data_IF_089935515272
#
_entry.id   IF_089935515272
#
_cell.length_a   1.000
_cell.length_b   1.000
_cell.length_c   1.000
_cell.angle_alpha   90.00
_cell.angle_beta   90.00
_cell.angle_gamma   90.00
#
_symmetry.space_group_name_H-M   'P 1'
#
loop_
_entity.id
_entity.type
_entity.pdbx_description
1 polymer ?
#
# COMPACT_ATOMS: atom_id res chain seq x y z
N UNK A 1 -1.46 12.62 -17.21
CA UNK A 1 -0.15 11.39 -17.17
C UNK A 1 -0.64 10.75 -16.07
N UNK A 2 -1.33 9.70 -15.87
CA UNK A 2 -1.85 9.14 -14.51
C UNK A 2 -0.40 8.78 -13.49
N UNK A 3 -0.09 9.41 -12.29
CA UNK A 3 0.93 8.72 -11.12
C UNK A 3 0.54 7.78 -10.90
N UNK A 4 0.62 6.80 -11.54
CA UNK A 4 0.39 5.46 -10.77
C UNK A 4 1.71 4.63 -10.49
N UNK A 5 2.00 5.39 -9.33
CA UNK A 5 3.37 4.62 -8.74
C UNK A 5 3.59 3.35 -8.59
N UNK A 6 2.51 2.72 -7.93
CA UNK A 6 2.24 1.05 -7.89
C UNK A 6 1.49 0.71 -7.79
N UNK A 7 1.26 -0.09 -8.86
CA UNK A 7 -0.03 -1.58 -8.89
C UNK A 7 0.68 -2.68 -8.47
N UNK A 8 0.46 -3.45 -8.05
CA UNK A 8 0.92 -5.30 -7.39
C UNK A 8 -0.20 -5.83 -6.87
N UNK A 9 -0.22 -7.76 -7.30
CA UNK A 9 -1.10 -8.34 -6.43
C UNK A 9 -0.62 -9.14 -5.48
N UNK A 10 -1.01 -9.08 -4.60
CA UNK A 10 -0.60 -10.25 -2.96
C UNK A 10 -1.40 -11.14 -2.66
N UNK A 11 -1.01 -12.59 -3.28
CA UNK A 11 -1.88 -13.38 -2.38
C UNK A 11 -1.57 -13.90 -1.10
N UNK A 12 -2.83 -13.81 -0.59
CA UNK A 12 -2.81 -13.74 1.53
C UNK A 12 -4.06 -14.03 1.96
N UNK A 13 -4.20 -14.23 3.09
CA UNK A 13 -5.68 -14.31 3.73
C UNK A 13 -5.93 -12.61 3.43
N UNK A 14 -7.50 -12.77 2.93
CA UNK A 14 -8.16 -11.70 3.25
C UNK A 14 -8.37 -11.29 4.89
N UNK A 15 -8.24 -10.24 5.41
CA UNK A 15 -8.54 -9.41 6.70
C UNK A 15 -10.00 -9.79 6.79
N UNK A 16 -11.11 -9.62 6.07
CA UNK A 16 -12.41 -9.56 5.73
C UNK A 16 -12.74 -11.00 5.94
N UNK A 17 -12.88 -12.07 4.60
CA UNK A 17 -13.45 -13.16 4.38
C UNK A 17 -12.64 -14.25 4.45
N UNK A 18 -11.26 -13.86 5.16
CA UNK A 18 -10.42 -15.06 5.86
C UNK A 18 -10.05 -16.13 4.64
N UNK A 19 -10.61 -16.24 3.35
CA UNK A 19 -9.89 -16.99 2.35
C UNK A 19 -8.84 -16.21 1.47
N UNK A 20 -7.94 -17.26 0.89
CA UNK A 20 -6.42 -16.89 0.41
C UNK A 20 -7.47 -16.08 -0.97
N UNK A 21 -6.82 -15.19 -1.23
CA UNK A 21 -6.98 -14.48 -2.01
C UNK A 21 -6.21 -13.25 -2.64
N UNK A 22 -5.75 -12.82 -3.92
CA UNK A 22 -5.52 -11.78 -4.60
C UNK A 22 -5.95 -10.12 -3.83
N UNK A 23 -5.16 -9.48 -3.29
CA UNK A 23 -4.88 -8.33 -2.54
C UNK A 23 -4.83 -7.53 -3.64
N UNK A 24 -4.94 -6.58 -4.19
CA UNK A 24 -4.91 -5.45 -5.62
C UNK A 24 -4.37 -4.17 -4.87
N UNK A 25 -3.29 -3.89 -4.72
CA UNK A 25 -2.58 -2.70 -4.17
C UNK A 25 -2.13 -2.09 -5.12
N UNK A 26 -2.55 -0.60 -4.75
CA UNK A 26 -2.79 0.35 -5.88
C UNK A 26 -1.67 1.76 -4.43
N UNK A 27 -0.27 2.10 -5.19
CA UNK A 27 -0.37 3.66 -4.77
C UNK A 27 0.04 4.37 -5.48
N UNK A 28 -0.67 5.72 -5.08
CA UNK A 28 -0.16 6.76 -6.21
C UNK A 28 0.07 7.93 -4.74
N UNK A 29 0.22 9.07 -5.15
CA UNK A 29 0.60 10.03 -4.60
C UNK A 29 0.51 10.87 -2.91
N UNK A 30 -0.76 10.55 -3.92
CA UNK A 30 -1.97 11.05 -2.72
C UNK A 30 -3.32 10.28 -2.11
N UNK A 31 -2.66 8.53 -2.21
CA UNK A 31 -3.52 7.61 -1.40
C UNK A 31 -2.72 6.01 -2.16
N UNK A 32 -3.26 5.24 -0.77
CA UNK A 32 -2.69 4.00 -0.68
C UNK A 32 -3.94 3.41 -0.63
N UNK A 33 -4.21 1.94 -1.38
CA UNK A 33 -5.10 1.38 -1.56
C UNK A 33 -5.20 -0.48 -1.40
N UNK A 34 -5.92 -1.12 -0.79
CA UNK A 34 -5.83 -2.77 -0.56
C UNK A 34 -7.16 -3.07 -0.70
N UNK A 35 -7.40 -4.05 -1.63
CA UNK A 35 -9.24 -4.18 -2.30
C UNK A 35 -8.49 -5.75 -2.53
N UNK A 36 -9.27 -6.62 -1.74
CA UNK A 36 -9.43 -8.38 -1.86
C UNK A 36 -10.29 -8.46 -3.39
N UNK A 37 -9.85 -9.00 -3.73
CA UNK A 37 -10.28 -9.18 -5.03
C UNK A 37 -11.33 -10.40 -5.23
N UNK A 38 -11.70 -11.21 -3.87
CA UNK A 38 -12.89 -11.71 -3.55
C UNK A 38 -14.31 -11.72 -3.00
N UNK A 39 -13.79 -10.83 -2.28
CA UNK A 39 -14.93 -10.16 -1.05
C UNK A 39 -15.09 -8.78 -1.63
N UNK A 40 -14.42 -7.83 -2.39
CA UNK A 40 -14.16 -6.24 -2.45
C UNK A 40 -13.95 -5.79 -1.23
N UNK A 41 -13.30 -6.46 -0.44
CA UNK A 41 -13.31 -5.76 1.08
C UNK A 41 -12.07 -4.50 1.05
N UNK A 42 -12.09 -3.32 1.01
CA UNK A 42 -10.98 -2.71 0.65
C UNK A 42 -10.89 -1.08 1.89
N UNK A 43 -9.07 -1.46 1.92
CA UNK A 43 -8.67 -0.37 3.05
C UNK A 43 -7.79 1.12 2.34
N UNK A 44 -8.05 1.89 2.70
CA UNK A 44 -7.72 3.42 1.77
C UNK A 44 -6.84 4.16 3.08
N UNK A 45 -5.87 4.23 2.26
CA UNK A 45 -4.39 4.94 3.33
C UNK A 45 -4.70 6.01 2.52
N UNK A 46 -3.88 7.25 3.42
CA UNK A 46 -4.13 8.60 3.05
C UNK A 46 -2.15 9.07 3.51
N UNK A 47 -1.99 10.26 2.75
CA UNK A 47 -0.46 10.78 3.17
C UNK A 47 -0.32 11.29 4.74
N UNK A 48 0.37 11.02 5.85
CA UNK A 48 0.76 11.19 6.56
C UNK A 48 1.88 12.41 7.06
N UNK A 49 3.36 11.74 6.26
CA UNK A 49 4.23 12.38 6.18
C UNK A 49 5.10 11.95 5.01
N UNK A 50 6.48 12.48 4.78
CA UNK A 50 7.43 12.08 3.83
C UNK A 50 8.76 12.30 4.15
N UNK A 51 9.32 11.76 4.31
CA UNK A 51 10.33 11.80 4.70
C UNK A 51 11.54 10.89 3.94
N UNK A 52 12.93 11.84 3.89
CA UNK A 52 14.37 11.38 3.54
C UNK A 52 15.54 10.85 4.16
N UNK A 53 15.08 11.02 5.37
CA UNK A 53 16.61 11.22 6.59
C UNK A 53 15.99 10.11 7.73
N UNK A 54 15.14 9.33 7.37
CA UNK A 54 15.45 8.54 8.63
C UNK A 54 15.16 6.90 8.27
N UNK A 55 15.66 5.77 8.40
CA UNK A 55 15.50 4.49 8.85
C UNK A 55 14.73 4.57 10.39
N UNK A 56 13.21 4.46 10.01
CA UNK A 56 12.79 4.26 11.32
C UNK A 56 11.29 3.50 10.95
N UNK A 57 10.69 2.60 10.89
CA UNK A 57 9.60 1.80 11.44
C UNK A 57 8.67 2.34 11.97
N UNK A 58 7.90 3.80 11.87
CA UNK A 58 6.91 4.38 12.85
C UNK A 58 5.85 2.95 12.46
N UNK A 59 5.58 1.86 13.31
CA UNK A 59 5.54 0.41 13.15
C UNK A 59 4.31 0.35 14.62
N UNK A 60 3.32 1.25 14.95
CA UNK A 60 2.70 0.59 16.29
C UNK A 60 2.57 -1.01 15.75
N UNK A 61 2.71 -1.89 17.09
CA UNK A 61 2.06 -3.16 16.63
C UNK A 61 1.59 -3.06 16.71
N UNK A 62 0.57 -3.63 15.54
CA UNK A 62 -0.71 -3.83 14.87
C UNK A 62 -1.61 -4.80 14.82
N UNK A 63 -2.88 -4.57 14.76
CA UNK A 63 -3.97 -5.84 14.81
C UNK A 63 -3.17 -6.93 14.27
N UNK A 64 -2.64 -7.17 13.00
CA UNK A 64 -2.55 -7.92 11.86
C UNK A 64 -1.69 -8.35 11.49
N UNK A 65 -1.17 -9.39 10.79
CA UNK A 65 0.23 -9.82 9.85
C UNK A 65 0.53 -8.25 9.04
N UNK A 66 1.90 -8.09 9.27
CA UNK A 66 2.63 -6.87 8.30
C UNK A 66 3.09 -7.80 7.15
N UNK A 67 2.53 -6.94 5.85
CA UNK A 67 2.99 -7.60 4.94
C UNK A 67 4.34 -6.81 4.16
N UNK A 68 5.53 -7.48 4.21
CA UNK A 68 6.80 -6.68 3.84
C UNK A 68 6.97 -6.81 2.17
N UNK A 69 6.71 -6.27 1.43
CA UNK A 69 6.31 -6.74 -0.01
C UNK A 69 7.61 -5.58 -0.89
N UNK A 70 8.32 -6.01 -2.19
CA UNK A 70 9.19 -5.03 -3.01
C UNK A 70 8.74 -5.05 -4.40
N UNK A 71 8.86 -4.17 -4.77
CA UNK A 71 8.28 -3.27 -5.97
C UNK A 71 9.34 -2.29 -6.62
N UNK A 72 9.41 -2.68 -8.06
CA UNK A 72 9.81 -1.84 -8.91
C UNK A 72 8.93 -0.70 -9.47
N UNK A 73 9.63 0.59 -9.19
CA UNK A 73 8.92 2.13 -9.21
C UNK A 73 9.66 2.96 -9.60
N UNK A 74 9.61 3.94 -10.56
CA UNK A 74 9.45 5.60 -10.57
C UNK A 74 9.32 6.12 -8.65
N UNK A 75 10.61 6.66 -8.43
CA UNK A 75 10.92 7.25 -7.17
C UNK A 75 10.62 8.77 -7.55
N UNK A 76 9.29 9.09 -6.70
CA UNK A 76 8.98 10.63 -6.77
C UNK A 76 9.84 11.93 -5.85
N UNK A 77 10.97 11.10 -5.64
CA UNK A 77 11.72 12.39 -5.29
C UNK A 77 13.33 12.00 -5.98
N UNK A 78 13.80 11.18 -6.52
CA UNK A 78 15.00 11.31 -6.75
C UNK A 78 14.66 10.53 -8.71
N UNK A 79 13.35 10.67 -8.53
CA UNK A 79 13.21 9.94 -10.35
C UNK A 79 13.65 8.67 -10.95
N UNK A 80 14.34 7.87 -10.22
CA UNK A 80 15.41 7.06 -10.61
C UNK A 80 14.21 5.90 -10.43
N UNK A 81 14.02 4.97 -11.36
CA UNK A 81 13.05 3.89 -11.33
C UNK A 81 14.01 2.88 -10.89
N UNK A 82 13.45 1.78 -9.81
CA UNK A 82 14.23 1.18 -8.92
C UNK A 82 13.31 0.03 -7.45
N UNK A 83 14.00 -0.75 -7.42
CA UNK A 83 13.20 -0.79 -5.92
C UNK A 83 12.80 -0.17 -4.95
N UNK A 84 11.43 -0.44 -4.63
CA UNK A 84 11.13 0.27 -3.24
C UNK A 84 10.64 -0.62 -2.40
N UNK A 85 10.85 -0.58 -1.19
CA UNK A 85 10.01 -1.53 -0.29
C UNK A 85 8.99 -1.25 0.41
N UNK A 86 7.50 -2.20 0.59
CA UNK A 86 6.50 -1.67 0.92
C UNK A 86 6.56 -2.47 2.34
N UNK A 87 5.78 -1.94 3.50
CA UNK A 87 5.61 -2.06 4.48
C UNK A 87 4.06 -2.65 4.97
N UNK A 88 3.34 -3.27 4.72
CA UNK A 88 1.72 -3.08 4.54
C UNK A 88 1.24 -3.66 5.47
N UNK A 89 0.25 -2.54 7.04
CA UNK A 89 -0.20 -3.15 8.03
C UNK A 89 -1.73 -2.79 8.42
N UNK A 90 -1.97 -2.92 9.95
CA UNK A 90 -3.48 -2.90 9.76
C UNK A 90 -3.95 -1.34 9.63
N UNK A 91 -3.13 -0.67 10.08
CA UNK A 91 -3.07 0.93 10.06
C UNK A 91 -2.39 2.05 9.61
N UNK A 92 -1.18 1.82 8.70
CA UNK A 92 -0.32 1.91 8.14
C UNK A 92 0.56 1.06 6.72
N UNK A 93 0.26 2.14 5.83
CA UNK A 93 1.37 1.26 4.82
C UNK A 93 2.34 2.49 4.21
N UNK A 94 3.83 1.86 4.34
CA UNK A 94 5.16 2.50 4.07
C UNK A 94 5.78 1.91 2.84
N UNK A 95 6.08 3.01 1.85
CA UNK A 95 6.57 2.90 1.11
C UNK A 95 8.03 4.07 1.03
N UNK A 96 9.40 2.95 0.73
CA UNK A 96 10.66 3.67 0.94
C UNK A 96 11.33 3.13 -0.80
N UNK A 97 11.98 4.51 -1.46
CA UNK A 97 12.61 4.02 -2.35
C UNK A 97 14.54 3.68 -1.53
N UNK A 98 14.59 2.54 -2.38
CA UNK A 98 16.39 2.32 -1.98
C UNK A 98 17.19 2.79 -2.55
N UNK A 99 17.05 3.94 -3.48
CA UNK A 99 18.02 4.43 -4.14
C UNK A 99 18.64 5.45 -3.12
N UNK A 100 17.41 6.60 -2.90
CA UNK A 100 17.76 7.94 -2.53
C UNK A 100 16.91 7.75 -1.11
N UNK A 101 16.41 7.12 0.06
CA UNK A 101 16.10 6.76 1.36
C UNK A 101 14.39 7.67 1.31
N UNK A 102 14.06 8.33 0.25
CA UNK A 102 12.68 9.03 0.60
C UNK A 102 11.70 7.75 0.86
N UNK A 103 11.31 8.27 2.12
CA UNK A 103 9.90 6.94 2.11
C UNK A 103 8.81 7.86 2.58
N UNK A 104 7.38 7.00 1.94
CA UNK A 104 6.57 7.79 1.95
C UNK A 104 5.68 7.16 3.30
N UNK A 105 4.90 7.68 4.14
CA UNK A 105 4.23 7.53 5.14
C UNK A 105 2.79 7.58 5.23
N UNK A 106 1.80 6.95 4.77
CA UNK A 106 0.53 6.50 4.72
C UNK A 106 -0.07 6.16 6.15
N UNK A 107 -1.55 6.66 6.62
CA UNK A 107 -1.88 6.31 7.18
C UNK A 107 -3.40 5.79 6.80
N UNK A 108 -4.15 4.77 7.41
CA UNK A 108 -5.49 4.01 7.61
C UNK A 108 -6.09 5.18 7.67
N UNK A 109 -7.50 5.65 6.68
CA UNK A 109 -8.75 6.62 6.28
C UNK A 109 -9.65 5.52 7.06
N UNK A 110 -10.14 4.85 5.70
CA UNK A 110 -11.56 4.36 5.44
C UNK A 110 -11.18 3.33 5.58
N UNK A 111 -12.71 2.16 5.51
CA UNK A 111 -12.81 1.24 5.10
C UNK A 111 -13.90 0.80 4.39
N UNK A 112 -14.41 -0.45 3.53
CA UNK A 112 -15.50 0.11 2.65
C UNK A 112 -15.12 -1.50 1.98
N UNK A 113 -16.70 -1.83 1.47
CA UNK A 113 -16.91 -2.95 0.41
C UNK A 113 -16.82 -2.39 -0.79
N UNK A 114 -16.19 -2.87 -1.99
CA UNK A 114 -16.44 -2.50 -3.26
C UNK A 114 -17.19 -3.40 -3.84
N UNK A 115 -18.65 -3.42 -3.91
CA UNK A 115 -19.91 -3.95 -4.28
C UNK A 115 -19.63 -4.19 -5.95
N UNK A 116 -19.38 -4.91 -6.58
CA UNK A 116 -19.18 -5.20 -8.02
C UNK A 116 -20.77 -4.66 -8.57
N UNK A 117 -20.53 -3.41 -9.03
CA UNK A 117 -21.33 -2.73 -9.66
C UNK A 117 -21.52 -3.28 -11.05
N UNK A 118 -22.34 -4.67 -11.10
CA UNK A 118 -22.79 -5.05 -12.05
C UNK A 118 -23.85 -4.01 -12.35
N UNK A 119 -22.92 -2.83 -13.30
CA UNK A 119 -24.72 -1.86 -14.43
C UNK A 119 -23.58 -2.52 -16.12
N UNK A 120 -24.73 -3.20 -16.62
CA UNK A 120 -25.81 -3.35 -17.08
C UNK A 120 -25.77 -2.68 -18.30
#
# INVERSE_FOLDING_TARGET
>A
MSDRFITTRYSTNCYHCKKTADQIITAVPNQAKVVCNNCGAARVFVPRIEDVSREGEYIRIGCYDQWKLVETATCRNCHVTGPHDMTIGCRHFIIRCRNCGFTHFYKFDLEYFENETTGS
#
